data_IF_700886330646
#
_entry.id   IF_700886330646
#
_cell.length_a   1.000
_cell.length_b   1.000
_cell.length_c   1.000
_cell.angle_alpha   90.00
_cell.angle_beta   90.00
_cell.angle_gamma   90.00
#
_symmetry.space_group_name_H-M   'P 1'
#
loop_
_entity.id
_entity.type
_entity.pdbx_description
1 polymer ?
#
# COMPACT_ATOMS: atom_id res chain seq x y z
N UNK A 1 34.14 -25.61 -6.00
CA UNK A 1 34.31 -24.28 -5.88
C UNK A 1 32.97 -23.78 -6.26
N UNK A 2 32.28 -22.92 -5.48
CA UNK A 2 30.79 -22.20 -5.54
C UNK A 2 30.58 -21.12 -6.97
N UNK A 3 29.94 -21.37 -7.50
CA UNK A 3 28.90 -20.19 -8.20
C UNK A 3 27.44 -20.35 -8.25
N UNK A 4 26.53 -20.19 -7.12
CA UNK A 4 25.33 -19.84 -7.17
C UNK A 4 24.77 -18.37 -8.17
N UNK A 5 24.75 -19.13 -9.14
CA UNK A 5 24.20 -18.49 -10.50
C UNK A 5 22.57 -17.83 -9.70
N UNK A 6 22.78 -16.68 -9.55
CA UNK A 6 21.38 -16.13 -8.75
C UNK A 6 20.49 -16.20 -9.98
N UNK A 7 19.60 -16.04 -9.68
CA UNK A 7 18.12 -16.27 -10.34
C UNK A 7 18.03 -14.58 -10.60
N UNK A 8 18.61 -14.28 -11.99
CA UNK A 8 18.64 -12.84 -12.44
C UNK A 8 16.89 -12.63 -11.68
N UNK A 9 16.66 -11.25 -10.88
CA UNK A 9 15.81 -10.45 -10.50
C UNK A 9 15.19 -10.18 -11.93
N UNK A 10 13.97 -10.99 -12.38
CA UNK A 10 13.05 -10.52 -13.33
C UNK A 10 12.50 -9.45 -13.31
N UNK A 11 12.31 -8.62 -14.68
CA UNK A 11 12.50 -7.33 -13.85
C UNK A 11 10.98 -7.07 -13.64
N UNK A 12 11.37 -5.70 -12.96
CA UNK A 12 9.75 -4.88 -12.43
C UNK A 12 9.46 -4.20 -13.50
N UNK A 13 8.78 -5.27 -14.35
CA UNK A 13 7.81 -4.48 -15.06
C UNK A 13 7.27 -3.17 -14.74
N UNK A 14 7.40 -2.49 -15.71
CA UNK A 14 6.57 -0.78 -14.80
C UNK A 14 5.41 -0.66 -14.41
N UNK A 15 5.07 -2.10 -13.92
CA UNK A 15 3.89 -2.16 -13.22
C UNK A 15 3.48 -0.56 -12.68
N UNK A 16 2.94 0.15 -12.75
CA UNK A 16 2.94 1.59 -11.83
C UNK A 16 2.71 1.75 -10.37
N UNK A 17 3.65 2.18 -9.91
CA UNK A 17 4.17 2.13 -8.47
C UNK A 17 2.81 2.85 -8.17
N UNK A 18 1.92 3.15 -8.65
CA UNK A 18 0.54 3.26 -7.41
C UNK A 18 -0.13 2.38 -7.79
N UNK A 19 -0.52 1.56 -9.04
CA UNK A 19 -1.00 0.14 -8.94
C UNK A 19 -0.14 -0.89 -7.98
N UNK A 20 1.15 -1.04 -7.63
CA UNK A 20 1.73 -1.68 -6.63
C UNK A 20 1.00 -1.25 -5.20
N UNK A 21 1.13 -0.36 -5.43
CA UNK A 21 0.72 0.91 -3.54
C UNK A 21 -0.92 0.64 -3.52
N UNK A 22 -1.68 0.63 -4.46
CA UNK A 22 -3.20 0.12 -4.47
C UNK A 22 -3.47 -1.26 -3.70
N UNK A 23 -2.80 -2.20 -4.55
CA UNK A 23 -2.47 -3.76 -3.66
C UNK A 23 -2.62 -3.94 -2.63
N UNK A 24 -2.02 -3.32 -1.66
CA UNK A 24 -0.79 -3.21 -0.24
C UNK A 24 -2.03 -2.14 0.51
N UNK A 25 -2.53 -1.32 -0.56
CA UNK A 25 -2.99 -0.04 0.36
C UNK A 25 -4.49 -0.80 0.51
N UNK A 26 -5.36 -2.14 0.17
CA UNK A 26 -6.58 -2.25 0.50
C UNK A 26 -6.34 -3.32 1.40
N UNK A 27 -5.03 -3.85 1.75
CA UNK A 27 -4.87 -4.72 2.95
C UNK A 27 -4.72 -3.89 4.17
N UNK A 28 -3.93 -2.54 3.91
CA UNK A 28 -3.87 -1.45 4.83
C UNK A 28 -5.40 -0.65 5.58
N UNK A 29 -6.10 -0.86 4.43
CA UNK A 29 -7.64 -0.36 4.99
C UNK A 29 -8.52 -1.33 5.57
N UNK A 30 -8.57 -2.63 5.58
CA UNK A 30 -8.88 -3.84 6.24
C UNK A 30 -8.52 -3.64 7.56
N UNK A 31 -7.29 -3.31 7.69
CA UNK A 31 -6.43 -3.40 8.91
C UNK A 31 -6.80 -2.31 9.69
N UNK A 32 -7.29 -1.28 9.42
CA UNK A 32 -7.57 -0.33 9.88
C UNK A 32 -9.08 -0.16 10.47
N UNK A 33 -9.97 -0.94 9.50
CA UNK A 33 -11.51 -0.95 9.69
C UNK A 33 -11.30 -2.19 10.69
N UNK A 34 -10.98 -3.58 10.71
CA UNK A 34 -10.72 -4.07 11.85
C UNK A 34 -9.44 -3.92 13.17
N UNK A 35 -9.69 -2.40 13.45
CA UNK A 35 -8.79 -2.27 14.56
C UNK A 35 -6.93 -2.65 14.87
N UNK A 36 -6.83 -3.34 13.71
CA UNK A 36 -5.07 -4.04 13.73
C UNK A 36 -4.19 -2.54 12.85
N UNK A 37 -4.56 -1.17 12.77
CA UNK A 37 -3.81 -0.93 12.41
C UNK A 37 -1.61 -0.79 12.92
N UNK A 38 -1.78 -1.07 13.88
CA UNK A 38 -0.57 -1.55 14.48
C UNK A 38 0.41 -2.29 13.58
N UNK A 39 -0.43 -3.33 12.92
CA UNK A 39 0.13 -4.33 11.87
C UNK A 39 0.62 -3.81 10.65
N UNK A 40 0.49 -2.38 10.08
CA UNK A 40 0.63 -2.21 9.02
C UNK A 40 2.17 -1.26 9.22
N UNK A 41 2.78 -1.89 7.80
CA UNK A 41 4.12 -1.80 7.94
C UNK A 41 4.47 -0.11 7.64
N UNK A 42 4.97 0.87 8.93
CA UNK A 42 5.13 1.70 8.58
C UNK A 42 5.85 2.59 7.46
N UNK A 43 6.93 1.72 6.35
CA UNK A 43 7.35 2.20 4.78
C UNK A 43 6.17 2.35 4.33
N UNK A 44 4.71 1.54 4.22
CA UNK A 44 3.68 1.38 3.37
C UNK A 44 3.02 2.96 3.81
N UNK A 45 3.14 3.27 4.77
CA UNK A 45 1.98 4.01 5.60
C UNK A 45 2.38 5.83 5.35
N UNK A 46 4.12 5.97 5.18
CA UNK A 46 4.53 7.07 4.58
C UNK A 46 4.18 7.54 3.18
N UNK A 47 3.80 6.50 2.31
CA UNK A 47 3.55 6.44 1.17
C UNK A 47 2.11 6.74 0.76
N UNK A 48 0.97 6.51 1.88
CA UNK A 48 0.19 7.01 1.64
C UNK A 48 -0.40 7.93 2.20
N UNK A 49 0.00 8.27 3.60
CA UNK A 49 0.22 9.88 3.90
C UNK A 49 0.85 10.67 2.84
N UNK A 50 1.67 10.54 2.25
CA UNK A 50 2.63 11.55 0.89
C UNK A 50 1.01 11.55 -0.02
N UNK A 51 0.21 10.62 -0.29
CA UNK A 51 -0.54 10.63 -1.79
C UNK A 51 -2.00 10.66 -0.99
N UNK A 52 -2.05 11.46 0.34
CA UNK A 52 -3.20 11.65 0.65
C UNK A 52 -4.70 10.88 1.13
N UNK A 53 -3.92 9.78 1.13
CA UNK A 53 -4.86 8.51 0.78
C UNK A 53 -5.13 7.81 2.28
N UNK A 54 -4.52 8.53 3.36
CA UNK A 54 -4.99 8.23 4.79
C UNK A 54 -4.26 9.92 5.49
N UNK A 55 -5.08 9.79 6.49
CA UNK A 55 -4.26 10.91 7.59
C UNK A 55 -4.11 10.52 8.66
N UNK A 56 -3.58 10.86 9.80
CA UNK A 56 -2.98 10.96 10.89
C UNK A 56 -4.55 11.57 12.03
N UNK A 57 -5.47 10.99 12.84
CA UNK A 57 -6.18 11.66 14.06
C UNK A 57 -6.32 11.27 15.04
N UNK A 58 -5.79 12.02 16.17
CA UNK A 58 -5.80 11.54 17.60
C UNK A 58 -5.34 10.15 17.77
N UNK A 59 -4.10 9.81 16.82
CA UNK A 59 -3.25 8.78 16.87
C UNK A 59 -2.93 7.57 15.80
N UNK A 60 -4.70 7.51 15.68
CA UNK A 60 -4.86 6.62 14.50
C UNK A 60 -4.97 7.08 13.28
N UNK A 61 -5.20 6.00 12.21
CA UNK A 61 -4.63 6.27 10.82
C UNK A 61 -6.28 5.94 10.79
N UNK A 62 -6.70 7.23 9.68
CA UNK A 62 -8.06 7.29 9.03
C UNK A 62 -8.03 6.96 7.45
N UNK A 63 -8.75 6.66 6.53
CA UNK A 63 -9.38 6.77 5.12
C UNK A 63 -9.90 7.92 4.86
N UNK A 64 -9.13 8.99 4.10
CA UNK A 64 -9.60 9.95 3.44
C UNK A 64 -10.49 9.66 2.47
N UNK A 65 -11.69 10.70 1.82
CA UNK A 65 -12.25 10.77 0.31
C UNK A 65 -11.27 10.43 -0.75
N UNK A 66 -9.85 10.44 -0.77
CA UNK A 66 -8.71 10.13 -1.59
C UNK A 66 -8.62 9.12 -1.90
N UNK A 67 -8.13 8.21 -0.78
CA UNK A 67 -7.87 7.17 -0.82
C UNK A 67 -9.40 6.15 -0.79
N UNK A 68 -10.25 6.74 -0.46
CA UNK A 68 -11.82 5.52 -0.31
C UNK A 68 -12.05 5.71 -2.03
N UNK A 69 -11.90 6.86 -2.82
CA UNK A 69 -11.62 7.17 -4.35
C UNK A 69 -10.94 6.12 -5.46
N UNK A 70 -9.26 6.36 -4.70
CA UNK A 70 -8.55 5.32 -5.20
C UNK A 70 -8.94 3.68 -4.93
N UNK A 71 -9.33 3.43 -3.73
CA UNK A 71 -10.73 1.81 -3.79
C UNK A 71 -11.13 1.94 -4.65
N UNK A 72 -12.22 2.49 -4.87
CA UNK A 72 -13.42 2.63 -5.95
C UNK A 72 -12.99 2.32 -7.21
N UNK A 73 -12.21 2.90 -7.49
CA UNK A 73 -11.28 3.12 -9.04
C UNK A 73 -10.85 1.13 -9.50
N UNK A 74 -10.54 1.17 -8.51
CA UNK A 74 -9.60 -0.51 -8.76
C UNK A 74 -10.99 -1.34 -8.55
N UNK A 75 -11.89 -1.15 -8.02
CA UNK A 75 -12.90 -1.77 -7.87
C UNK A 75 -13.78 -1.94 -9.20
N UNK A 76 -13.90 -1.31 -10.03
CA UNK A 76 -14.08 -1.10 -11.34
C UNK A 76 -13.52 -1.07 -12.59
N UNK A 77 -12.43 -1.31 -12.56
CA UNK A 77 -11.24 -1.76 -13.70
C UNK A 77 -10.74 -3.29 -13.34
#
# INVERSE_FOLDING_TARGET
MDRSIHPSRKGFSHVNREEALLDDFEKCVQKIEQDQQILIPSGFVCDYLALGWLELRDGLYHLTSAGASAMRRRKLS
#
